data_IF_587289849973
#
_entry.id   IF_587289849973
#
_cell.length_a   1.000
_cell.length_b   1.000
_cell.length_c   1.000
_cell.angle_alpha   90.00
_cell.angle_beta   90.00
_cell.angle_gamma   90.00
#
_symmetry.space_group_name_H-M   'P 1'
#
loop_
_entity.id
_entity.type
_entity.pdbx_description
1 polymer ?
#
# COMPACT_ATOMS: atom_id res chain seq x y z
N UNK A 1 6.18 30.16 10.24
CA UNK A 1 6.53 29.69 8.98
C UNK A 1 8.25 29.54 9.26
N UNK A 2 9.06 29.86 10.52
CA UNK A 2 10.31 29.61 11.03
C UNK A 2 10.67 28.41 10.47
N UNK A 3 9.86 27.14 11.97
CA UNK A 3 10.26 25.51 11.61
C UNK A 3 9.78 25.05 10.15
N UNK A 4 9.47 25.62 9.03
CA UNK A 4 9.10 24.94 7.46
C UNK A 4 10.88 25.27 7.28
N UNK A 5 11.27 26.60 7.59
CA UNK A 5 12.03 26.79 6.83
C UNK A 5 13.31 25.85 7.05
N UNK A 6 13.44 25.89 8.60
CA UNK A 6 14.52 25.35 9.01
C UNK A 6 14.58 23.92 9.13
N UNK A 7 13.15 23.22 8.77
CA UNK A 7 13.11 21.85 8.35
C UNK A 7 13.50 21.60 6.75
N UNK A 8 13.55 22.61 6.36
CA UNK A 8 14.07 22.58 4.49
C UNK A 8 15.94 22.44 4.92
N UNK A 9 16.46 23.59 5.56
CA UNK A 9 17.65 23.70 5.35
C UNK A 9 17.73 22.60 6.35
N UNK A 10 17.31 22.14 7.05
CA UNK A 10 17.70 20.53 7.94
C UNK A 10 18.03 19.44 6.71
N UNK A 11 16.91 19.30 5.86
CA UNK A 11 17.09 18.70 4.46
C UNK A 11 18.46 18.60 4.05
N UNK A 12 18.93 20.00 3.77
CA UNK A 12 19.65 20.17 2.46
C UNK A 12 21.40 20.80 3.49
N UNK A 13 21.24 20.65 4.87
CA UNK A 13 22.41 20.92 5.27
C UNK A 13 23.40 19.75 4.69
N UNK A 14 24.91 19.85 4.79
CA UNK A 14 26.00 19.31 4.56
C UNK A 14 26.24 17.85 5.45
N UNK A 15 25.85 18.20 6.54
CA UNK A 15 26.42 17.84 7.81
C UNK A 15 25.05 15.89 7.86
N UNK A 16 24.31 16.16 6.74
CA UNK A 16 23.60 14.86 6.70
C UNK A 16 23.90 14.34 5.94
N UNK A 17 25.10 14.22 5.31
CA UNK A 17 25.84 13.95 4.20
C UNK A 17 26.74 12.29 5.03
N UNK A 18 26.66 13.03 6.47
CA UNK A 18 27.96 12.80 7.08
C UNK A 18 27.68 12.08 8.70
N UNK A 19 26.43 12.41 8.51
CA UNK A 19 25.82 11.62 10.35
C UNK A 19 25.98 10.58 10.77
N UNK A 20 25.59 9.97 11.84
CA UNK A 20 25.25 8.64 12.26
C UNK A 20 24.76 7.99 11.51
N UNK A 21 23.12 8.25 11.21
CA UNK A 21 23.05 7.90 9.74
C UNK A 21 22.84 8.79 8.42
N UNK A 22 23.65 8.85 7.14
CA UNK A 22 23.29 9.84 6.39
C UNK A 22 21.99 9.87 5.91
N UNK A 23 21.19 11.18 5.57
CA UNK A 23 20.19 10.80 5.23
C UNK A 23 19.88 9.88 3.44
N UNK A 24 21.03 10.02 2.56
CA UNK A 24 20.62 9.38 1.59
C UNK A 24 20.18 8.02 2.26
N UNK A 25 21.20 7.33 3.24
CA UNK A 25 21.22 5.97 3.31
C UNK A 25 19.87 5.69 4.27
N UNK A 26 19.36 6.11 4.51
CA UNK A 26 18.28 6.73 5.88
C UNK A 26 17.16 6.32 4.97
N UNK A 27 17.11 7.27 3.89
CA UNK A 27 16.05 7.07 2.54
C UNK A 27 16.28 5.35 1.86
N UNK A 28 17.05 4.84 1.37
CA UNK A 28 17.67 3.99 0.46
C UNK A 28 17.08 2.46 1.58
N UNK A 29 17.56 2.82 2.58
CA UNK A 29 17.38 1.60 3.66
C UNK A 29 15.49 1.75 4.14
N UNK A 30 15.08 2.90 3.98
CA UNK A 30 13.33 3.14 4.55
C UNK A 30 12.46 2.32 3.21
N UNK A 31 13.34 2.93 2.08
CA UNK A 31 12.42 2.23 0.73
C UNK A 31 12.93 0.41 0.66
N UNK A 32 14.05 -0.01 0.80
CA UNK A 32 14.27 -1.25 0.95
C UNK A 32 13.62 -2.05 1.56
N UNK A 33 13.46 -1.51 2.83
CA UNK A 33 12.59 -2.24 3.82
C UNK A 33 10.85 -2.52 3.05
N UNK A 34 10.69 -1.05 2.78
CA UNK A 34 8.95 -0.62 2.15
C UNK A 34 8.93 -1.94 1.39
N UNK A 35 9.74 -2.07 0.45
CA UNK A 35 9.56 -2.98 -0.77
C UNK A 35 9.94 -4.17 -1.01
N UNK A 36 10.66 -4.88 -0.04
CA UNK A 36 10.23 -6.19 0.73
C UNK A 36 9.32 -6.32 1.36
N UNK A 37 8.95 -6.06 2.21
CA UNK A 37 7.99 -6.34 2.97
C UNK A 37 6.63 -6.72 2.04
N UNK A 38 5.86 -5.52 1.29
CA UNK A 38 5.27 -5.02 0.17
C UNK A 38 5.20 -6.25 -0.75
N UNK A 39 5.85 -6.36 -1.37
CA UNK A 39 6.88 -7.55 -2.11
C UNK A 39 6.50 -9.28 -1.50
N UNK A 40 6.96 -9.24 -0.30
CA UNK A 40 6.54 -10.58 0.24
C UNK A 40 5.03 -10.78 0.39
N UNK A 41 3.88 -9.61 1.04
CA UNK A 41 2.96 -9.46 0.95
C UNK A 41 2.21 -10.02 -0.02
N UNK A 42 2.45 -9.31 -1.14
CA UNK A 42 1.81 -9.39 -2.54
C UNK A 42 2.48 -11.21 -2.97
N UNK A 43 3.41 -11.38 -2.75
CA UNK A 43 3.47 -12.98 -3.08
C UNK A 43 3.02 -14.02 -2.34
N UNK A 44 2.34 -13.91 -1.09
CA UNK A 44 0.77 -14.67 -0.46
C UNK A 44 -0.25 -13.53 -0.77
N UNK A 45 -0.60 -12.51 -0.11
CA UNK A 45 -1.86 -12.17 -0.81
C UNK A 45 -2.78 -12.10 -1.98
N UNK A 46 -1.76 -11.58 -2.96
CA UNK A 46 -2.48 -11.97 -3.80
C UNK A 46 -2.44 -13.38 -4.80
N UNK A 47 -2.14 -14.43 -4.76
CA UNK A 47 -2.29 -15.44 -5.07
C UNK A 47 -3.72 -16.24 -4.43
N UNK A 48 -3.53 -15.90 -2.91
CA UNK A 48 -4.62 -16.23 -1.31
C UNK A 48 -6.38 -15.27 -2.32
N UNK A 49 -5.91 -14.10 -2.33
CA UNK A 49 -7.01 -13.07 -3.07
C UNK A 49 -7.39 -13.45 -4.27
N UNK A 50 -6.98 -13.43 -5.75
CA UNK A 50 -7.33 -14.63 -6.53
C UNK A 50 -8.07 -15.72 -6.18
N UNK A 51 -8.08 -16.42 -5.16
CA UNK A 51 -8.02 -17.90 -5.24
C UNK A 51 -9.95 -17.40 -4.26
N UNK A 52 -9.75 -16.64 -3.36
CA UNK A 52 -11.07 -16.34 -2.89
C UNK A 52 -12.06 -15.79 -3.37
N UNK A 53 -11.46 -15.02 -4.58
CA UNK A 53 -12.55 -14.16 -5.77
C UNK A 53 -12.70 -15.40 -6.53
N UNK A 54 -12.00 -16.11 -7.00
CA UNK A 54 -12.68 -17.18 -7.90
C UNK A 54 -13.74 -17.75 -7.39
N UNK A 55 -13.32 -18.51 -6.06
CA UNK A 55 -13.99 -19.43 -5.62
C UNK A 55 -15.27 -19.27 -4.79
N UNK A 56 -14.86 -18.06 -4.95
CA UNK A 56 -16.32 -17.57 -3.49
C UNK A 56 -16.24 -17.94 -2.07
N UNK A 57 -14.74 -18.80 -1.62
CA UNK A 57 -15.28 -19.46 -0.47
C UNK A 57 -13.97 -18.66 0.15
N UNK A 58 -14.08 -18.54 1.46
CA UNK A 58 -13.28 -17.99 2.71
C UNK A 58 -13.62 -16.06 2.53
N UNK A 59 -14.55 -15.15 1.85
CA UNK A 59 -14.81 -14.13 1.67
C UNK A 59 -15.20 -13.52 3.24
N UNK A 60 -15.57 -14.35 4.07
CA UNK A 60 -15.88 -13.91 5.80
C UNK A 60 -14.34 -13.86 6.07
N UNK A 61 -13.86 -14.64 6.08
CA UNK A 61 -12.09 -14.90 6.86
C UNK A 61 -11.77 -13.78 5.98
N UNK A 62 -10.90 -13.44 4.93
CA UNK A 62 -11.05 -11.89 4.17
C UNK A 62 -10.98 -10.78 5.17
N UNK A 63 -12.59 -10.79 5.20
CA UNK A 63 -12.61 -9.47 5.55
C UNK A 63 -12.95 -8.99 7.10
N UNK A 64 -13.04 -10.63 7.69
CA UNK A 64 -12.70 -10.54 9.20
C UNK A 64 -11.18 -10.05 9.93
N UNK A 65 -10.12 -10.61 8.37
CA UNK A 65 -8.87 -10.50 8.64
C UNK A 65 -8.59 -9.20 8.65
N UNK A 66 -8.89 -8.57 7.54
CA UNK A 66 -9.15 -7.37 7.05
C UNK A 66 -9.47 -5.75 8.43
N UNK A 67 -10.31 -6.11 9.19
CA UNK A 67 -11.03 -5.48 10.39
C UNK A 67 -9.99 -5.63 11.53
N UNK A 68 -9.24 -6.97 11.37
CA UNK A 68 -8.73 -7.06 12.31
C UNK A 68 -7.11 -6.15 12.45
N UNK A 69 -6.64 -6.60 11.40
CA UNK A 69 -5.05 -5.66 10.93
C UNK A 69 -5.56 -4.27 11.39
N UNK A 70 -6.48 -3.65 11.11
CA UNK A 70 -7.17 -2.27 11.01
C UNK A 70 -7.21 -1.63 12.88
N UNK A 71 -7.00 -3.19 13.50
CA UNK A 71 -7.79 -2.76 14.77
C UNK A 71 -6.63 -3.10 15.94
N UNK A 72 -5.34 -3.54 15.11
CA UNK A 72 -3.74 -3.87 15.71
C UNK A 72 -3.01 -2.35 15.93
N UNK A 73 -2.65 -2.57 17.03
CA UNK A 73 -1.80 -1.23 17.15
C UNK A 73 -0.66 -1.47 16.58
N UNK A 74 0.16 -0.64 15.23
CA UNK A 74 1.34 -0.94 15.07
C UNK A 74 2.34 -1.35 15.17
N UNK A 75 2.41 0.04 15.94
CA UNK A 75 3.74 -0.12 17.32
C UNK A 75 3.76 -1.17 18.43
N UNK A 76 2.72 -1.39 18.81
CA UNK A 76 3.09 -2.75 19.76
C UNK A 76 2.84 -3.98 19.06
N UNK A 77 2.43 -4.43 17.68
CA UNK A 77 2.99 -5.38 16.92
C UNK A 77 4.15 -5.70 16.58
N UNK A 78 4.87 -4.37 15.98
CA UNK A 78 6.23 -4.74 15.52
C UNK A 78 7.18 -4.77 16.94
N UNK A 79 6.72 -3.88 17.97
CA UNK A 79 7.76 -4.18 19.50
C UNK A 79 7.59 -5.85 19.83
N UNK A 80 6.18 -6.23 19.87
CA UNK A 80 5.63 -7.31 20.40
C UNK A 80 5.96 -8.90 19.42
N UNK A 81 6.63 -8.28 18.38
CA UNK A 81 7.31 -9.15 17.53
C UNK A 81 8.56 -9.57 17.79
N UNK A 82 9.35 -7.99 17.82
CA UNK A 82 10.78 -8.17 18.31
C UNK A 82 11.11 -8.65 19.45
N UNK A 83 10.11 -8.36 20.34
CA UNK A 83 10.20 -9.16 21.86
C UNK A 83 10.15 -10.97 21.96
N UNK A 84 9.25 -11.46 21.11
CA UNK A 84 9.03 -12.78 20.41
C UNK A 84 10.11 -13.43 19.95
N UNK A 85 10.63 -12.95 18.96
CA UNK A 85 11.38 -13.26 17.95
C UNK A 85 12.71 -13.16 18.84
N UNK A 86 12.92 -12.29 18.87
CA UNK A 86 13.89 -12.07 19.59
C UNK A 86 14.79 -10.54 18.92
N UNK A 87 15.68 -9.99 20.18
CA UNK A 87 16.36 -8.43 19.57
C UNK A 87 17.50 -8.79 19.05
N UNK A 88 18.06 -10.32 18.93
CA UNK A 88 18.81 -10.26 17.62
C UNK A 88 18.51 -10.34 16.22
N UNK A 89 17.36 -10.35 16.16
CA UNK A 89 16.21 -10.61 14.74
C UNK A 89 15.19 -9.71 14.62
N UNK A 90 15.65 -8.09 15.08
CA UNK A 90 14.97 -7.37 14.87
C UNK A 90 14.37 -6.84 13.98
N UNK A 91 15.16 -6.65 12.87
CA UNK A 91 14.95 -6.20 11.59
C UNK A 91 13.73 -7.05 10.97
N UNK A 92 14.33 -8.63 11.04
CA UNK A 92 13.27 -9.43 10.18
C UNK A 92 12.09 -9.46 11.05
N UNK A 93 11.74 -9.61 12.31
CA UNK A 93 10.72 -9.07 13.35
C UNK A 93 10.23 -8.06 12.96
N UNK A 94 10.49 -6.72 12.19
CA UNK A 94 10.19 -5.66 12.21
C UNK A 94 9.76 -6.05 10.63
N UNK A 95 10.08 -6.23 9.85
CA UNK A 95 10.07 -6.89 7.83
C UNK A 95 8.84 -7.65 8.17
N UNK A 96 8.37 -8.63 9.42
CA UNK A 96 7.39 -9.77 9.55
C UNK A 96 6.15 -8.89 10.05
N UNK A 97 6.30 -7.89 10.92
CA UNK A 97 5.49 -6.54 11.26
C UNK A 97 4.67 -6.40 10.22
N UNK A 98 5.52 -5.74 9.32
CA UNK A 98 5.09 -5.01 8.23
C UNK A 98 4.44 -5.66 7.35
N UNK A 99 4.72 -7.03 7.09
CA UNK A 99 4.53 -8.02 6.04
C UNK A 99 2.55 -8.39 6.49
N UNK A 100 2.69 -8.77 7.93
CA UNK A 100 1.76 -8.81 8.18
C UNK A 100 0.19 -7.62 8.41
N UNK A 101 0.73 -6.60 8.30
CA UNK A 101 0.02 -5.35 8.48
C UNK A 101 -0.11 -5.00 7.02
N UNK A 102 0.44 -5.08 5.78
CA UNK A 102 0.23 -4.89 4.65
C UNK A 102 -0.54 -6.09 3.80
N UNK A 103 -0.59 -7.36 3.89
CA UNK A 103 -1.52 -8.62 3.72
C UNK A 103 -2.90 -8.07 3.55
N UNK A 104 -3.55 -7.52 4.55
CA UNK A 104 -4.76 -7.31 3.95
C UNK A 104 -5.67 -6.60 3.42
N UNK A 105 -5.12 -5.09 3.07
CA UNK A 105 -5.15 -4.48 1.64
C UNK A 105 -5.05 -5.12 0.59
N UNK A 106 -3.53 -5.45 0.30
CA UNK A 106 -3.50 -6.68 -0.81
C UNK A 106 -4.40 -7.40 -1.31
N UNK A 107 -4.73 -8.58 -0.28
CA UNK A 107 -5.74 -9.39 0.02
C UNK A 107 -7.51 -8.60 -0.49
N UNK A 108 -7.57 -7.90 -0.05
CA UNK A 108 -9.11 -7.04 0.20
C UNK A 108 -9.01 -6.57 -1.51
N UNK A 109 -7.93 -5.97 -2.26
CA UNK A 109 -7.66 -5.54 -3.56
C UNK A 109 -7.79 -6.86 -4.23
N UNK A 110 -7.09 -7.42 -4.20
CA UNK A 110 -6.86 -9.19 -5.09
C UNK A 110 -8.26 -9.43 -5.27
N UNK A 111 -9.38 -10.25 -4.28
CA UNK A 111 -10.13 -10.65 -4.06
C UNK A 111 -11.50 -9.49 -4.87
N UNK A 112 -11.75 -8.62 -4.41
CA UNK A 112 -12.68 -7.57 -4.61
C UNK A 112 -12.43 -7.42 -6.01
N UNK A 113 -11.09 -7.08 -6.78
CA UNK A 113 -11.07 -7.03 -8.28
C UNK A 113 -11.66 -8.41 -8.84
N UNK A 114 -11.78 -9.60 -8.63
CA UNK A 114 -12.73 -10.96 -9.22
C UNK A 114 -13.92 -10.53 -8.93
N UNK A 115 -14.28 -10.40 -7.66
CA UNK A 115 -15.90 -10.17 -7.15
C UNK A 115 -16.52 -8.96 -8.33
N UNK A 116 -15.93 -7.75 -8.26
CA UNK A 116 -16.45 -6.76 -9.76
C UNK A 116 -16.66 -7.06 -10.66
N UNK A 117 -16.18 -8.52 -11.60
CA UNK A 117 -16.45 -8.38 -12.98
C UNK A 117 -17.97 -8.70 -12.86
N UNK A 118 -18.28 -8.36 -14.11
CA UNK A 118 -19.96 -8.74 -14.48
C UNK A 118 -20.02 -10.23 -14.47
N UNK A 119 -21.17 -10.83 -14.15
CA UNK A 119 -21.76 -12.13 -14.53
C UNK A 119 -21.42 -12.99 -15.65
N UNK A 120 -22.04 -11.97 -16.21
CA UNK A 120 -22.05 -12.37 -17.73
C UNK A 120 -21.12 -12.23 -18.84
N UNK A 121 -19.61 -11.94 -18.09
CA UNK A 121 -18.45 -11.86 -19.00
C UNK A 121 -18.06 -13.14 -18.77
N UNK A 122 -18.10 -13.51 -17.18
CA UNK A 122 -17.79 -15.00 -17.18
C UNK A 122 -18.09 -15.96 -17.27
N UNK A 123 -19.79 -15.79 -17.43
CA UNK A 123 -20.76 -16.74 -18.10
C UNK A 123 -20.15 -17.19 -19.77
N UNK A 124 -19.96 -15.82 -20.87
CA UNK A 124 -19.64 -15.93 -22.12
C UNK A 124 -18.25 -16.41 -22.10
N UNK A 125 -17.22 -16.47 -21.14
CA UNK A 125 -16.13 -17.40 -21.36
C UNK A 125 -16.17 -18.95 -21.06
N UNK A 126 -17.27 -18.91 -20.05
CA UNK A 126 -17.19 -20.26 -20.22
C UNK A 126 -18.00 -20.99 -21.30
N UNK A 127 -19.10 -20.57 -21.58
CA UNK A 127 -19.98 -21.01 -23.02
C UNK A 127 -19.18 -20.91 -24.31
N UNK A 128 -17.59 -20.58 -24.12
CA UNK A 128 -16.78 -21.16 -25.09
C UNK A 128 -15.62 -21.68 -24.81
N UNK A 129 -15.67 -22.62 -23.78
CA UNK A 129 -15.27 -23.77 -23.33
C UNK A 129 -13.81 -23.39 -22.12
N UNK A 130 -13.74 -22.19 -21.49
CA UNK A 130 -12.62 -21.67 -20.73
C UNK A 130 -12.83 -22.70 -20.06
N UNK A 131 -11.41 -23.64 -19.70
CA UNK A 131 -11.10 -24.20 -18.12
C UNK A 131 -10.99 -23.10 -16.92
N UNK A 132 -11.64 -23.52 -15.78
CA UNK A 132 -11.63 -22.57 -14.10
C UNK A 132 -9.74 -22.13 -14.43
N UNK A 133 -8.70 -22.38 -14.23
CA UNK A 133 -7.49 -22.11 -14.66
C UNK A 133 -7.16 -20.72 -15.82
N UNK A 134 -7.95 -21.12 -16.79
CA UNK A 134 -7.87 -20.34 -18.27
C UNK A 134 -9.19 -19.15 -17.73
N UNK A 135 -10.03 -19.26 -17.12
CA UNK A 135 -11.43 -18.23 -16.40
C UNK A 135 -9.97 -17.01 -15.93
N UNK A 136 -9.44 -17.68 -14.91
CA UNK A 136 -8.42 -16.91 -14.04
C UNK A 136 -7.21 -15.84 -14.61
N UNK A 137 -6.91 -16.85 -15.13
CA UNK A 137 -5.42 -15.92 -15.58
C UNK A 137 -5.98 -14.94 -16.79
N UNK A 138 -6.32 -15.40 -17.71
CA UNK A 138 -6.83 -14.64 -19.00
C UNK A 138 -7.66 -13.42 -18.76
N UNK A 139 -8.84 -13.56 -17.73
CA UNK A 139 -9.91 -13.04 -17.71
C UNK A 139 -9.84 -12.23 -16.62
N UNK A 140 -10.13 -12.81 -15.21
CA UNK A 140 -10.69 -12.92 -14.23
C UNK A 140 -9.42 -12.24 -13.70
N UNK A 141 -7.99 -12.45 -13.80
CA UNK A 141 -7.02 -11.56 -13.00
C UNK A 141 -6.59 -9.82 -13.68
N UNK A 142 -6.54 -10.14 -15.30
CA UNK A 142 -6.34 -9.18 -16.07
C UNK A 142 -7.53 -7.89 -15.69
N UNK A 143 -8.49 -8.46 -15.51
CA UNK A 143 -10.33 -7.39 -15.32
C UNK A 143 -9.97 -6.72 -14.10
N UNK A 144 -9.27 -7.81 -12.89
CA UNK A 144 -9.43 -7.81 -11.43
C UNK A 144 -8.03 -6.64 -11.30
N UNK A 145 -7.09 -6.46 -11.69
CA UNK A 145 -5.69 -5.44 -11.56
C UNK A 145 -5.75 -3.86 -11.56
N UNK A 146 -7.05 -3.34 -11.94
CA UNK A 146 -7.36 -2.36 -11.41
C UNK A 146 -7.55 -1.99 -9.86
N UNK A 147 -8.16 -2.92 -9.15
CA UNK A 147 -8.64 -2.76 -7.49
C UNK A 147 -7.63 -3.86 -6.85
N UNK A 148 -6.73 -5.01 -7.77
CA UNK A 148 -5.39 -5.21 -6.85
C UNK A 148 -4.36 -4.47 -6.94
N UNK A 149 -4.45 -3.20 -7.98
CA UNK A 149 -3.04 -2.32 -7.71
C UNK A 149 -3.87 -0.63 -7.02
N UNK A 150 -5.15 -0.77 -6.64
CA UNK A 150 -5.52 0.09 -5.60
C UNK A 150 -4.72 -0.19 -4.55
N UNK A 151 -5.22 -2.09 -3.69
CA UNK A 151 -4.76 -2.94 -2.86
C UNK A 151 -3.29 -2.36 -2.53
N UNK A 152 -2.31 -2.50 -3.58
CA UNK A 152 -1.40 -2.38 -3.89
C UNK A 152 -0.68 -1.08 -2.73
N UNK A 153 -1.21 0.20 -3.65
CA UNK A 153 -1.30 1.35 -3.33
C UNK A 153 -1.59 1.53 -1.77
N UNK A 154 -2.62 1.03 -1.46
CA UNK A 154 -2.98 1.06 -0.11
C UNK A 154 -2.22 0.92 0.93
N UNK A 155 -1.24 -0.59 0.44
CA UNK A 155 -0.59 -1.25 1.58
C UNK A 155 0.98 -0.77 1.56
N UNK A 156 1.29 -0.07 0.26
CA UNK A 156 2.40 0.39 -0.15
C UNK A 156 2.95 1.70 1.08
N UNK A 157 1.56 2.40 1.27
CA UNK A 157 1.54 4.14 1.86
C UNK A 157 1.60 3.71 3.45
N UNK A 158 0.49 2.24 3.98
CA UNK A 158 0.84 2.59 5.07
C UNK A 158 2.23 1.63 5.35
N UNK A 159 2.71 0.75 4.94
CA UNK A 159 4.00 0.25 4.76
C UNK A 159 5.17 1.19 5.07
N UNK A 160 5.34 2.41 4.01
CA UNK A 160 6.38 3.26 4.40
C UNK A 160 5.73 3.69 5.87
N UNK A 161 4.61 4.66 5.64
CA UNK A 161 4.43 5.29 7.62
C UNK A 161 4.82 4.36 8.27
N UNK A 162 4.53 2.93 8.24
CA UNK A 162 4.78 1.84 9.77
C UNK A 162 6.42 1.51 9.77
N UNK A 163 6.92 1.62 8.95
CA UNK A 163 8.56 1.45 8.19
C UNK A 163 9.36 2.63 9.12
N UNK A 164 8.53 3.85 9.77
CA UNK A 164 9.08 5.06 10.34
C UNK A 164 9.47 3.99 11.81
N UNK A 165 9.02 3.06 12.62
CA UNK A 165 9.06 2.55 13.43
C UNK A 165 10.11 1.89 13.98
N UNK A 166 11.17 1.51 12.68
CA UNK A 166 12.19 1.05 12.78
C UNK A 166 12.95 1.75 13.63
N UNK A 167 12.78 3.08 13.95
CA UNK A 167 13.69 4.26 14.53
C UNK A 167 13.93 3.95 15.91
N UNK A 168 12.78 3.16 16.26
CA UNK A 168 12.91 2.79 17.79
C UNK A 168 13.04 1.58 18.06
N UNK A 169 13.36 0.48 17.23
CA UNK A 169 13.54 -0.75 17.45
C UNK A 169 15.44 -0.80 17.33
N UNK A 170 15.81 -0.17 16.01
CA UNK A 170 16.97 -0.01 15.98
C UNK A 170 17.48 1.42 14.69
N UNK A 171 18.57 1.70 14.39
CA UNK A 171 19.27 3.06 13.98
C UNK A 171 18.86 2.70 12.02
N UNK A 172 17.54 2.44 11.71
CA UNK A 172 17.17 2.43 10.33
C UNK A 172 16.48 3.44 9.55
N UNK A 173 16.62 3.71 8.74
CA UNK A 173 15.48 4.43 7.80
C UNK A 173 15.64 5.43 8.28
N UNK A 174 14.85 6.32 7.78
CA UNK A 174 14.14 7.85 8.45
C UNK A 174 13.47 7.83 9.29
N UNK A 175 12.85 7.14 10.07
CA UNK A 175 12.51 7.20 11.55
C UNK A 175 13.48 7.33 12.20
N UNK A 176 14.66 6.75 12.51
CA UNK A 176 15.98 6.90 13.42
C UNK A 176 16.02 8.63 13.32
N UNK A 177 15.93 9.48 12.34
CA UNK A 177 16.02 10.77 12.46
C UNK A 177 14.95 11.81 13.40
N UNK A 178 13.23 11.07 12.90
CA UNK A 178 12.28 11.39 13.64
C UNK A 178 13.04 11.13 15.05
N UNK A 179 13.00 9.91 15.27
CA UNK A 179 13.50 9.29 16.99
C UNK A 179 14.46 10.21 17.72
N UNK A 180 15.43 10.62 16.96
CA UNK A 180 16.99 11.03 17.63
C UNK A 180 16.37 12.47 17.63
N UNK A 181 15.69 13.19 16.85
CA UNK A 181 15.14 14.67 16.86
C UNK A 181 14.50 14.73 18.27
N UNK A 182 13.16 13.97 18.52
CA UNK A 182 12.56 13.82 19.84
C UNK A 182 13.58 13.57 20.90
N UNK A 183 14.56 12.88 21.26
CA UNK A 183 15.54 13.14 22.32
C UNK A 183 16.36 14.34 22.21
N UNK A 184 16.53 14.72 20.92
CA UNK A 184 17.10 16.56 21.09
C UNK A 184 16.40 17.27 20.88
N UNK A 185 15.03 17.17 21.30
CA UNK A 185 14.25 18.10 21.04
C UNK A 185 14.17 18.99 19.68
N UNK A 186 15.16 18.58 18.50
CA UNK A 186 15.22 19.55 17.13
C UNK A 186 13.81 19.10 16.40
N UNK A 187 13.30 20.28 16.78
CA UNK A 187 11.83 20.31 16.02
C UNK A 187 11.99 20.28 14.64
N UNK A 188 12.56 20.99 14.24
CA UNK A 188 13.30 20.99 12.76
C UNK A 188 13.47 19.87 11.63
N UNK A 189 14.70 18.50 12.78
CA UNK A 189 14.76 17.78 12.39
C UNK A 189 13.69 16.29 12.36
N UNK A 190 13.11 16.99 13.33
CA UNK A 190 11.27 15.69 13.47
C UNK A 190 10.78 16.08 12.20
N UNK A 191 10.32 17.88 11.81
CA UNK A 191 9.76 18.12 10.73
C UNK A 191 10.44 17.80 9.00
N UNK A 192 11.74 17.62 9.13
CA UNK A 192 12.58 17.32 7.96
C UNK A 192 12.08 16.14 7.38
N UNK A 193 12.80 15.02 8.60
CA UNK A 193 12.38 13.76 8.36
C UNK A 193 11.11 13.35 8.23
N UNK A 194 10.09 13.96 8.42
CA UNK A 194 8.79 13.57 8.03
C UNK A 194 8.40 14.06 7.01
N UNK A 195 8.78 15.05 6.53
CA UNK A 195 8.32 15.78 4.84
C UNK A 195 9.12 14.87 3.91
N UNK A 196 10.36 14.50 3.97
CA UNK A 196 11.26 13.91 3.58
C UNK A 196 10.54 12.16 3.17
N UNK A 197 9.64 12.13 4.34
CA UNK A 197 8.96 10.07 3.93
C UNK A 197 7.52 10.51 3.40
N UNK A 198 7.33 11.58 3.54
CA UNK A 198 5.71 12.65 2.69
C UNK A 198 5.71 12.32 1.25
N UNK A 199 6.91 12.85 0.64
CA UNK A 199 7.42 13.10 -0.52
C UNK A 199 7.97 11.60 -1.06
N UNK A 200 8.79 11.08 -0.38
CA UNK A 200 8.53 9.30 -0.67
C UNK A 200 6.82 8.45 -0.62
N UNK A 201 6.30 8.46 0.12
CA UNK A 201 5.26 8.21 0.17
C UNK A 201 4.58 8.47 -0.95
N UNK A 202 4.53 9.95 -1.22
CA UNK A 202 3.94 10.53 -2.84
C UNK A 202 4.26 10.19 -3.78
N UNK A 203 5.76 9.82 -4.14
CA UNK A 203 6.37 9.68 -4.84
C UNK A 203 6.01 8.30 -5.42
N UNK A 204 5.97 7.05 -4.64
CA UNK A 204 5.97 5.82 -4.86
C UNK A 204 4.21 5.68 -4.64
N UNK A 205 3.41 6.75 -4.52
CA UNK A 205 1.95 6.39 -4.64
C UNK A 205 1.79 7.17 -6.09
N UNK A 206 2.27 7.75 -6.78
CA UNK A 206 2.50 8.33 -8.40
C UNK A 206 3.02 7.42 -9.13
N UNK A 207 4.28 6.55 -8.48
CA UNK A 207 4.37 5.42 -9.39
C UNK A 207 3.95 4.29 -9.60
N UNK A 208 3.57 3.82 -8.78
CA UNK A 208 2.10 2.62 -8.77
C UNK A 208 0.75 3.33 -9.21
N UNK A 209 0.61 4.63 -9.33
CA UNK A 209 -0.93 4.82 -10.06
C UNK A 209 -0.05 5.17 -12.13
N UNK A 210 0.89 5.09 -12.12
CA UNK A 210 1.62 5.08 -13.43
C UNK A 210 1.44 4.13 -14.29
N UNK A 211 1.65 2.61 -12.96
CA UNK A 211 1.59 1.55 -13.01
C UNK A 211 0.11 1.02 -13.73
N UNK A 212 -1.11 1.54 -12.59
CA UNK A 212 -2.08 0.86 -12.93
C UNK A 212 -2.40 1.70 -13.83
N UNK A 213 -2.03 2.80 -14.70
CA UNK A 213 -2.42 3.59 -15.71
C UNK A 213 -1.71 2.47 -16.89
N UNK A 214 -1.04 2.15 -16.98
CA UNK A 214 -0.01 1.29 -17.89
C UNK A 214 -0.63 -0.11 -18.17
N UNK A 215 -0.96 -1.16 -17.27
CA UNK A 215 -1.66 -1.93 -16.80
C UNK A 215 -2.93 -2.51 -16.98
N UNK A 216 -3.98 -1.34 -16.91
CA UNK A 216 -5.55 -1.63 -16.83
C UNK A 216 -5.82 -1.61 -17.97
N UNK A 217 -6.53 -2.64 -18.84
CA UNK A 217 -7.19 -2.73 -20.01
C UNK A 217 -7.84 -1.92 -20.48
N UNK A 218 -7.61 -1.16 -21.78
CA UNK A 218 -8.58 0.10 -22.54
C UNK A 218 -10.05 -0.05 -22.71
N UNK A 219 -10.50 -1.50 -21.73
CA UNK A 219 -11.98 -1.66 -22.19
C UNK A 219 -12.35 -1.52 -20.89
N UNK A 220 -11.28 -1.34 -19.97
CA UNK A 220 -12.09 -1.20 -18.08
C UNK A 220 -12.19 0.70 -18.34
N UNK A 221 -11.17 1.36 -18.73
CA UNK A 221 -11.20 2.62 -18.62
C UNK A 221 -12.14 3.54 -19.30
N UNK A 222 -12.98 3.24 -20.57
CA UNK A 222 -13.73 4.24 -20.79
C UNK A 222 -15.09 3.55 -20.37
N UNK A 223 -15.29 3.15 -19.49
CA UNK A 223 -16.65 2.69 -18.74
C UNK A 223 -16.69 3.99 -17.26
N UNK A 224 -15.64 4.40 -17.05
CA UNK A 224 -15.35 5.69 -15.96
C UNK A 224 -15.76 6.47 -16.61
N UNK A 225 -16.00 6.79 -17.89
CA UNK A 225 -16.06 8.45 -18.24
C UNK A 225 -18.28 8.77 -19.07
N UNK A 226 -18.18 7.76 -19.40
CA UNK A 226 -19.59 7.16 -20.20
C UNK A 226 -21.12 7.57 -19.01
N UNK A 227 -20.50 7.30 -17.37
CA UNK A 227 -21.76 7.83 -16.53
C UNK A 227 -22.06 8.63 -16.52
N UNK A 228 -21.33 10.04 -16.73
CA UNK A 228 -21.23 11.14 -15.68
C UNK A 228 -22.17 11.91 -17.38
N UNK A 229 -22.60 11.45 -18.20
CA UNK A 229 -23.07 12.38 -19.74
C UNK A 229 -24.86 12.04 -19.37
N UNK A 230 -24.97 11.36 -18.89
CA UNK A 230 -26.68 10.76 -18.69
C UNK A 230 -27.61 11.25 -17.61
N UNK A 231 -27.34 12.26 -17.24
CA UNK A 231 -28.57 12.79 -15.72
C UNK A 231 -28.33 14.31 -16.34
N UNK A 232 -29.28 14.85 -17.32
CA UNK A 232 -29.54 15.44 -17.75
C UNK A 232 -31.41 15.51 -17.46
N UNK A 233 -32.35 15.77 -16.69
CA UNK A 233 -33.71 15.29 -16.50
C UNK A 233 -33.96 16.35 -17.65
N UNK A 234 -35.06 15.73 -17.94
CA UNK A 234 -36.55 16.13 -19.01
C UNK A 234 -37.70 16.77 -18.14
N UNK A 235 -36.54 17.70 -17.31
CA UNK A 235 -37.70 18.51 -16.45
C UNK A 235 -38.40 19.82 -17.40
N UNK A 236 -39.32 20.14 -18.51
CA UNK A 236 -39.44 21.22 -18.74
C UNK A 236 -40.59 20.77 -19.78
N UNK A 237 -41.68 20.53 -19.14
CA UNK A 237 -43.20 20.03 -20.36
C UNK A 237 -44.42 19.90 -19.18
N UNK A 238 -44.33 20.91 -18.01
CA UNK A 238 -45.60 20.98 -17.58
C UNK A 238 -46.08 22.00 -17.46
N UNK A 239 -46.46 23.19 -18.04
CA UNK A 239 -47.25 24.69 -17.26
C UNK A 239 -47.72 25.46 -18.21
N UNK A 240 -48.79 24.66 -18.71
CA UNK A 240 -49.47 25.87 -19.57
C UNK A 240 -50.90 25.03 -19.09
#
# INVERSE_FOLDING_TARGET
MTLFVEAIEWIFAPERASGALPLREAISTHLLYTLIAVAIAAAVAVPAGYLIGHTGRGRGFAVALAGAARALPSFGLVLGLVLIIGVMYKVEASITAFVLLAIPAILAGAYSGIEAIERHVIDGARAVGMSPWQLLVKVEAPLGLPLLVGGLRSATLQVVATVTLMGYVGNWGLGFHIVQGIQLRSFDQILGAALVIVVLAVALDAALAIVQRLVVPAGVQRRSGTTRRRRRPAERLSAT
#
